data_IF_379297220287
#
_entry.id   IF_379297220287
#
_cell.length_a   1.000
_cell.length_b   1.000
_cell.length_c   1.000
_cell.angle_alpha   90.00
_cell.angle_beta   90.00
_cell.angle_gamma   90.00
#
_symmetry.space_group_name_H-M   'P 1'
#
loop_
_entity.id
_entity.type
_entity.pdbx_description
1 polymer ?
#
# COMPACT_ATOMS: atom_id res chain seq x y z
N UNK A 1 38.73 -62.44 19.67
CA UNK A 1 38.56 -61.30 18.40
C UNK A 1 36.50 -61.10 18.79
N UNK A 2 36.04 -61.28 19.91
CA UNK A 2 35.10 -60.90 19.93
C UNK A 2 34.68 -59.40 20.60
N UNK A 3 35.45 -59.02 21.91
CA UNK A 3 35.43 -57.56 22.29
C UNK A 3 35.87 -56.48 21.51
N UNK A 4 36.76 -56.40 20.05
CA UNK A 4 36.95 -55.65 19.19
C UNK A 4 35.85 -55.04 18.28
N UNK A 5 35.59 -56.36 18.05
CA UNK A 5 33.90 -55.78 17.00
C UNK A 5 32.83 -55.14 18.00
N UNK A 6 32.68 -55.33 19.99
CA UNK A 6 31.98 -54.49 20.33
C UNK A 6 32.40 -53.03 20.89
N UNK A 7 34.11 -52.94 20.69
CA UNK A 7 34.01 -51.62 20.46
C UNK A 7 33.68 -50.95 19.53
N UNK A 8 33.94 -51.60 18.07
CA UNK A 8 33.96 -50.65 16.81
C UNK A 8 32.06 -50.16 17.03
N UNK A 9 31.39 -50.91 17.56
CA UNK A 9 30.08 -50.88 17.27
C UNK A 9 29.49 -50.04 18.44
N UNK A 10 30.30 -49.88 20.05
CA UNK A 10 30.02 -48.81 20.68
C UNK A 10 30.29 -47.48 20.36
N UNK A 11 31.79 -47.61 19.61
CA UNK A 11 32.22 -45.99 19.08
C UNK A 11 31.35 -45.86 18.28
N UNK A 12 30.69 -46.39 17.08
CA UNK A 12 30.18 -45.99 16.33
C UNK A 12 28.73 -45.51 16.85
N UNK A 13 28.35 -46.06 17.91
CA UNK A 13 27.08 -45.73 18.18
C UNK A 13 26.62 -43.93 19.03
N UNK A 14 28.04 -44.07 19.42
CA UNK A 14 28.68 -42.92 20.46
C UNK A 14 28.77 -41.79 19.36
N UNK A 15 29.23 -42.35 18.32
CA UNK A 15 29.29 -41.14 17.02
C UNK A 15 28.69 -40.60 16.47
N UNK A 16 27.60 -41.65 15.92
CA UNK A 16 26.17 -41.42 15.01
C UNK A 16 25.27 -40.82 16.50
N UNK A 17 25.24 -40.65 17.76
CA UNK A 17 24.46 -40.26 18.60
C UNK A 17 24.99 -38.55 18.91
N UNK A 18 26.35 -38.70 19.13
CA UNK A 18 26.80 -37.14 19.04
C UNK A 18 26.24 -36.36 18.17
N UNK A 19 26.70 -36.54 16.66
CA UNK A 19 26.43 -36.27 15.12
C UNK A 19 24.99 -35.84 15.32
N UNK A 20 24.04 -37.05 15.62
CA UNK A 20 22.73 -36.79 15.48
C UNK A 20 22.06 -35.72 16.67
N UNK A 21 22.80 -35.48 17.98
CA UNK A 21 22.08 -34.64 18.79
C UNK A 21 22.79 -32.85 18.48
N UNK A 22 24.12 -33.25 18.01
CA UNK A 22 24.62 -31.35 17.34
C UNK A 22 23.78 -31.50 16.61
N UNK A 23 23.12 -31.82 14.98
CA UNK A 23 22.28 -31.71 14.06
C UNK A 23 20.95 -31.10 14.76
N UNK A 24 20.37 -32.31 15.25
CA UNK A 24 19.17 -31.60 16.16
C UNK A 24 19.36 -30.19 16.68
N UNK A 25 20.48 -30.07 17.70
CA UNK A 25 20.36 -28.52 18.44
C UNK A 25 20.54 -27.54 17.58
N UNK A 26 21.06 -27.71 16.29
CA UNK A 26 21.01 -26.59 15.17
C UNK A 26 20.27 -26.75 14.18
N UNK A 27 19.20 -27.35 14.58
CA UNK A 27 18.04 -27.47 13.67
C UNK A 27 16.79 -27.23 14.74
N UNK A 28 16.74 -27.34 15.57
CA UNK A 28 15.95 -26.79 16.65
C UNK A 28 16.13 -24.71 16.69
N UNK A 29 17.13 -25.09 16.76
CA UNK A 29 17.16 -22.97 16.96
C UNK A 29 17.31 -22.53 16.36
N UNK A 30 16.01 -22.70 16.00
CA UNK A 30 15.41 -21.11 14.29
C UNK A 30 15.39 -19.94 15.28
N UNK A 31 16.28 -19.62 14.68
CA UNK A 31 15.96 -17.98 14.89
C UNK A 31 15.37 -17.11 14.43
N UNK A 32 14.70 -16.99 15.86
CA UNK A 32 12.99 -16.04 15.48
C UNK A 32 13.50 -14.62 14.94
N UNK A 33 13.47 -14.47 14.03
CA UNK A 33 13.60 -13.20 13.15
C UNK A 33 12.87 -12.37 13.83
N UNK A 34 13.58 -11.00 14.45
CA UNK A 34 12.38 -10.08 14.98
C UNK A 34 11.97 -10.16 13.77
N UNK A 35 10.23 -10.07 13.80
CA UNK A 35 9.76 -9.83 13.02
C UNK A 35 10.13 -7.85 13.21
N UNK A 36 10.24 -7.40 12.12
CA UNK A 36 10.46 -5.90 12.31
C UNK A 36 9.34 -5.41 11.74
N UNK A 37 8.18 -5.69 12.87
CA UNK A 37 6.65 -4.26 12.57
C UNK A 37 7.09 -3.62 11.89
N UNK A 38 6.96 -3.13 10.88
CA UNK A 38 6.94 -1.94 10.42
C UNK A 38 6.45 -0.77 10.97
N UNK A 39 6.71 -0.14 11.55
CA UNK A 39 6.08 1.31 12.81
C UNK A 39 5.48 2.12 11.33
N UNK A 40 4.54 1.74 10.50
CA UNK A 40 3.90 2.27 9.55
C UNK A 40 4.04 3.78 10.66
N UNK A 41 4.97 4.67 10.48
CA UNK A 41 4.73 5.89 10.89
C UNK A 41 3.80 6.43 9.89
N UNK A 42 2.43 6.58 10.18
CA UNK A 42 1.23 7.53 9.76
C UNK A 42 1.75 8.67 10.48
N UNK A 43 2.03 9.48 9.75
CA UNK A 43 2.27 10.88 9.64
C UNK A 43 0.33 11.37 9.80
N UNK A 44 0.29 11.54 10.69
CA UNK A 44 -1.88 11.84 11.32
C UNK A 44 -1.72 13.51 11.04
N UNK A 45 -2.34 13.32 9.45
CA UNK A 45 -1.94 14.53 8.72
C UNK A 45 -3.52 15.33 9.58
N UNK A 46 -3.23 16.25 9.83
CA UNK A 46 -4.55 16.94 10.03
C UNK A 46 -5.95 16.46 9.33
N UNK A 47 -6.97 16.49 9.74
CA UNK A 47 -7.72 15.89 8.78
C UNK A 47 -8.84 17.33 7.88
N UNK A 48 -9.32 16.83 6.82
CA UNK A 48 -9.36 18.27 6.20
C UNK A 48 -10.66 19.64 6.88
N UNK A 49 -10.62 20.28 6.36
CA UNK A 49 -11.90 21.52 6.93
C UNK A 49 -13.16 20.56 6.62
N UNK A 50 -13.74 20.62 7.57
CA UNK A 50 -15.63 20.12 7.47
C UNK A 50 -16.32 20.60 6.44
N UNK A 51 -15.90 22.28 5.93
CA UNK A 51 -16.65 22.47 4.86
C UNK A 51 -16.20 22.08 3.13
N UNK A 52 -14.99 21.53 3.20
CA UNK A 52 -14.71 20.78 2.28
C UNK A 52 -15.67 19.63 1.82
N UNK A 53 -16.33 18.96 0.95
CA UNK A 53 -16.96 17.96 0.36
C UNK A 53 -16.01 17.22 -0.75
N UNK A 54 -16.15 15.88 -0.66
CA UNK A 54 -15.34 15.42 -1.63
C UNK A 54 -16.16 14.11 -2.00
N UNK A 55 -16.41 13.73 -3.80
CA UNK A 55 -17.54 13.22 -4.05
C UNK A 55 -17.07 12.71 -5.33
N UNK A 56 -17.18 11.25 -5.14
CA UNK A 56 -16.35 10.07 -6.48
C UNK A 56 -17.82 9.73 -7.43
N UNK A 57 -17.44 10.00 -8.19
CA UNK A 57 -18.43 9.36 -9.03
C UNK A 57 -18.18 8.55 -10.51
N UNK A 58 -18.83 7.49 -11.03
CA UNK A 58 -18.29 7.19 -12.55
C UNK A 58 -18.97 8.01 -13.60
N UNK A 59 -18.13 8.32 -14.53
CA UNK A 59 -18.08 9.53 -15.26
C UNK A 59 -18.02 8.63 -16.62
N UNK A 60 -17.26 7.93 -17.13
CA UNK A 60 -17.06 7.08 -18.38
C UNK A 60 -16.82 5.94 -18.28
N UNK A 61 -16.46 5.02 -19.09
CA UNK A 61 -15.90 3.47 -19.34
C UNK A 61 -14.43 3.90 -18.57
N UNK A 62 -14.55 2.95 -17.31
CA UNK A 62 -13.25 2.82 -16.49
C UNK A 62 -12.80 4.13 -16.28
N UNK A 63 -13.63 5.08 -15.72
CA UNK A 63 -13.25 6.39 -15.47
C UNK A 63 -14.07 6.78 -14.52
N UNK A 64 -13.38 7.54 -12.92
CA UNK A 64 -14.23 8.01 -12.20
C UNK A 64 -14.02 9.82 -12.14
N UNK A 65 -14.95 10.33 -11.88
CA UNK A 65 -14.78 11.88 -11.19
C UNK A 65 -15.02 11.81 -9.73
N UNK A 66 -13.74 12.61 -9.42
CA UNK A 66 -13.19 12.96 -7.92
C UNK A 66 -13.87 14.72 -8.62
N UNK A 67 -14.95 14.76 -7.59
CA UNK A 67 -15.23 15.83 -7.40
C UNK A 67 -15.27 16.59 -5.93
N UNK A 68 -14.08 18.11 -5.84
CA UNK A 68 -14.20 18.58 -4.10
C UNK A 68 -14.95 19.99 -4.70
N UNK A 69 -15.06 20.21 -3.02
CA UNK A 69 -16.11 21.90 -3.08
C UNK A 69 -15.83 22.00 -2.03
N UNK A 70 -15.71 23.47 -2.06
CA UNK A 70 -15.76 24.25 -0.29
C UNK A 70 -14.51 24.43 -0.12
N UNK A 71 -13.64 24.63 -0.94
CA UNK A 71 -12.08 25.11 -0.55
C UNK A 71 -12.07 26.37 0.06
N UNK A 72 -12.81 27.53 -0.13
CA UNK A 72 -13.23 28.92 0.45
C UNK A 72 -11.46 29.26 0.03
N UNK A 73 -11.06 29.39 -1.32
CA UNK A 73 -9.79 30.31 -1.69
C UNK A 73 -8.71 29.35 -1.04
N UNK A 74 -8.94 28.52 -0.02
CA UNK A 74 -7.90 28.23 1.05
C UNK A 74 -6.79 27.23 0.88
N UNK A 75 -6.80 26.62 -0.03
CA UNK A 75 -6.09 25.18 -0.75
C UNK A 75 -5.54 25.64 -2.09
N UNK A 76 -4.10 25.38 -1.99
CA UNK A 76 -3.38 26.00 -3.42
C UNK A 76 -3.07 25.09 -4.30
N UNK A 77 -3.42 24.09 -3.71
CA UNK A 77 -2.58 22.11 -4.51
C UNK A 77 -3.49 21.39 -3.97
N UNK A 78 -3.82 20.51 -4.46
CA UNK A 78 -3.94 18.84 -4.40
C UNK A 78 -3.32 17.65 -5.21
N UNK A 79 -3.01 16.68 -3.86
CA UNK A 79 -2.61 15.36 -4.53
C UNK A 79 -3.44 14.41 -4.38
N UNK A 80 -3.72 13.28 -5.08
CA UNK A 80 -4.96 12.48 -4.77
C UNK A 80 -3.96 10.95 -5.17
N UNK A 81 -4.40 10.07 -4.54
CA UNK A 81 -4.08 8.68 -4.68
C UNK A 81 -4.94 7.98 -4.97
N UNK A 82 -5.61 7.11 -5.69
CA UNK A 82 -6.62 6.24 -6.24
C UNK A 82 -6.29 4.44 -5.70
N UNK A 83 -6.63 3.94 -5.15
CA UNK A 83 -6.62 2.60 -4.93
C UNK A 83 -7.78 1.75 -5.37
N UNK A 84 -7.65 0.47 -5.55
CA UNK A 84 -8.87 -0.16 -5.96
C UNK A 84 -7.86 -2.08 -6.68
N UNK A 85 -9.35 -2.38 -6.71
CA UNK A 85 -8.27 -3.58 -7.07
C UNK A 85 -9.09 -4.22 -8.26
N UNK A 86 -8.37 -4.64 -9.49
CA UNK A 86 -9.07 -5.35 -10.81
C UNK A 86 -8.35 -6.64 -10.70
N UNK A 87 -9.52 -8.11 -11.36
CA UNK A 87 -8.75 -9.21 -11.09
C UNK A 87 -7.74 -9.70 -10.24
N UNK A 88 -8.44 -9.52 -8.59
CA UNK A 88 -7.38 -9.82 -7.52
C UNK A 88 -5.90 -9.03 -7.64
N UNK A 89 -5.88 -8.35 -8.12
CA UNK A 89 -4.64 -7.56 -7.49
C UNK A 89 -5.09 -6.34 -7.48
N UNK A 90 -4.41 -5.48 -6.45
CA UNK A 90 -4.46 -3.81 -5.88
C UNK A 90 -3.63 -3.32 -7.06
N UNK A 91 -4.42 -2.34 -7.52
CA UNK A 91 -3.84 -1.18 -8.69
C UNK A 91 -3.94 0.20 -7.81
N UNK A 92 -3.50 1.15 -8.67
CA UNK A 92 -3.36 2.41 -8.16
C UNK A 92 -2.88 3.24 -9.01
N UNK A 93 -3.69 4.81 -9.10
CA UNK A 93 -3.61 6.03 -9.68
C UNK A 93 -3.17 7.12 -8.94
N UNK A 94 -1.52 7.96 -8.61
CA UNK A 94 -1.74 9.16 -8.05
C UNK A 94 -1.59 9.97 -9.17
N UNK A 95 -1.41 11.61 -8.38
CA UNK A 95 -1.54 12.45 -9.47
C UNK A 95 -0.05 13.22 -9.75
N UNK A 96 0.95 11.68 -9.44
CA UNK A 96 2.30 11.50 -9.56
C UNK A 96 2.93 12.90 -8.81
N UNK A 97 4.42 13.39 -9.47
CA UNK A 97 5.25 14.73 -8.78
C UNK A 97 4.92 15.62 -9.32
N UNK A 98 3.78 16.23 -9.19
CA UNK A 98 3.02 17.37 -9.36
C UNK A 98 1.46 17.43 -9.16
N UNK A 99 1.15 17.99 -7.64
CA UNK A 99 0.11 18.41 -7.07
C UNK A 99 -0.65 19.16 -8.44
N UNK A 100 -2.01 19.12 -8.34
CA UNK A 100 -3.09 19.73 -9.01
C UNK A 100 -3.61 21.13 -8.55
N UNK A 101 -2.41 22.16 -9.23
CA UNK A 101 -3.27 23.64 -9.19
C UNK A 101 -4.50 23.71 -8.97
N UNK A 102 -5.03 24.36 -7.62
CA UNK A 102 -6.42 24.43 -7.71
C UNK A 102 -6.45 26.42 -7.74
N UNK A 103 -5.59 27.01 -7.99
CA UNK A 103 -5.49 28.42 -8.57
C UNK A 103 -6.77 29.08 -7.70
N UNK A 104 -6.72 28.60 -6.17
CA UNK A 104 -7.41 29.39 -5.13
C UNK A 104 -9.02 29.30 -5.69
N UNK A 105 -9.47 28.40 -6.17
CA UNK A 105 -10.88 28.06 -6.78
C UNK A 105 -11.36 27.33 -5.59
N UNK A 106 -12.87 27.62 -5.87
CA UNK A 106 -13.36 27.16 -4.41
C UNK A 106 -14.06 25.54 -4.57
N UNK A 107 -14.35 25.18 -5.93
CA UNK A 107 -14.21 23.68 -6.61
C UNK A 107 -13.12 23.28 -7.42
N UNK A 108 -13.22 22.02 -7.75
CA UNK A 108 -12.39 21.34 -9.04
C UNK A 108 -12.91 19.87 -9.16
N UNK A 109 -12.41 19.49 -10.55
CA UNK A 109 -13.13 18.31 -10.56
C UNK A 109 -11.89 17.55 -11.86
N UNK A 110 -11.51 16.27 -11.25
CA UNK A 110 -10.59 15.95 -11.76
C UNK A 110 -11.02 13.91 -12.38
N UNK A 111 -10.92 14.12 -13.98
CA UNK A 111 -11.09 12.34 -14.26
C UNK A 111 -9.93 11.60 -13.91
N UNK A 112 -10.03 10.29 -13.52
CA UNK A 112 -8.93 9.28 -12.99
C UNK A 112 -9.75 8.10 -14.06
N UNK A 113 -8.46 7.28 -15.33
CA UNK A 113 -8.88 6.75 -15.94
C UNK A 113 -8.09 5.29 -14.73
N UNK A 114 -9.42 3.93 -14.83
CA UNK A 114 -8.74 3.13 -13.89
C UNK A 114 -8.54 2.14 -14.74
N UNK A 115 -7.04 2.15 -15.16
CA UNK A 115 -6.62 0.89 -16.47
C UNK A 115 -4.83 2.08 -16.32
N UNK A 116 -4.09 0.91 -17.50
CA UNK A 116 -2.40 1.34 -17.27
C UNK A 116 -2.41 2.26 -18.86
N UNK A 117 -2.06 3.57 -19.38
CA UNK A 117 -1.42 4.14 -20.38
C UNK A 117 -0.11 4.08 -20.55
N UNK A 118 0.38 3.18 -21.29
CA UNK A 118 1.74 3.68 -22.08
C UNK A 118 1.70 3.06 -23.83
N UNK A 119 2.71 4.46 -24.04
CA UNK A 119 2.77 5.02 -25.79
C UNK A 119 1.47 5.51 -26.19
N UNK A 120 0.62 6.49 -25.50
CA UNK A 120 -0.70 6.59 -26.41
C UNK A 120 -1.53 6.19 -26.02
N UNK A 121 -1.48 4.52 -25.64
CA UNK A 121 -2.50 3.59 -25.70
C UNK A 121 -3.07 2.82 -24.12
N UNK A 122 -4.17 3.76 -23.77
CA UNK A 122 -4.67 3.07 -22.51
C UNK A 122 -5.51 2.05 -22.72
N UNK A 123 -4.95 0.92 -21.30
CA UNK A 123 -5.77 -0.27 -21.38
C UNK A 123 -6.72 -0.37 -19.93
N UNK A 124 -8.10 -0.59 -19.98
CA UNK A 124 -8.63 -0.55 -18.73
C UNK A 124 -8.61 -1.97 -18.31
N UNK A 125 -8.94 -1.84 -16.66
CA UNK A 125 -8.64 -3.02 -15.96
C UNK A 125 -10.26 -3.01 -15.63
N UNK A 126 -11.03 -4.45 -15.88
CA UNK A 126 -11.87 -4.69 -15.42
C UNK A 126 -12.40 -4.89 -14.45
N UNK A 127 -13.34 -4.48 -14.10
CA UNK A 127 -14.52 -5.68 -12.57
C UNK A 127 -14.22 -4.68 -11.48
N UNK A 128 -13.43 -3.78 -11.52
CA UNK A 128 -13.48 -2.59 -10.25
C UNK A 128 -14.70 -2.14 -9.76
N UNK A 129 -14.81 -2.66 -8.85
CA UNK A 129 -16.50 -2.91 -7.82
C UNK A 129 -16.08 -1.45 -6.76
N UNK A 130 -15.10 -0.99 -6.27
CA UNK A 130 -14.57 0.27 -4.96
C UNK A 130 -13.70 0.72 -5.19
N UNK A 131 -13.09 1.84 -5.07
CA UNK A 131 -11.95 2.71 -5.04
C UNK A 131 -11.68 3.76 -3.72
N UNK A 132 -10.71 3.48 -3.11
CA UNK A 132 -10.46 4.18 -1.94
C UNK A 132 -9.81 5.49 -2.58
N UNK A 133 -10.05 6.22 -2.37
CA UNK A 133 -9.14 7.89 -2.59
C UNK A 133 -8.96 8.39 -1.33
N UNK A 134 -7.71 9.02 -1.57
CA UNK A 134 -6.68 9.87 -0.40
C UNK A 134 -6.27 10.93 -1.61
N UNK A 135 -6.82 12.10 -0.65
CA UNK A 135 -6.41 12.95 -1.51
C UNK A 135 -5.61 14.30 -0.36
N UNK A 136 -4.73 14.76 -0.40
CA UNK A 136 -4.15 15.92 0.68
C UNK A 136 -3.64 16.91 -0.27
N UNK A 137 -4.38 17.71 1.02
CA UNK A 137 -4.85 19.37 0.48
C UNK A 137 -3.38 20.21 1.05
N UNK A 138 -2.55 21.27 0.50
CA UNK A 138 -1.66 22.34 0.23
C UNK A 138 -2.39 23.17 0.20
N UNK A 139 -2.52 23.92 1.73
CA UNK A 139 -2.38 25.49 1.75
C UNK A 139 -1.11 26.32 1.86
N UNK A 140 -1.45 27.80 1.28
CA UNK A 140 -0.49 28.53 1.18
C UNK A 140 0.23 28.63 3.05
N UNK A 141 -0.16 28.37 3.73
CA UNK A 141 0.83 27.98 5.13
C UNK A 141 1.48 26.98 4.66
N UNK A 142 1.56 26.11 3.82
CA UNK A 142 2.47 25.06 4.03
C UNK A 142 2.35 24.01 4.81
N UNK A 143 0.86 24.09 5.52
CA UNK A 143 -0.06 23.33 6.29
C UNK A 143 -0.75 21.60 5.14
N UNK A 144 -0.63 20.86 5.66
CA UNK A 144 -1.36 19.41 4.91
C UNK A 144 -2.07 18.86 5.93
N UNK A 145 -3.49 18.63 4.95
CA UNK A 145 -4.50 18.23 5.51
C UNK A 145 -5.18 16.57 4.64
N UNK A 146 -5.61 16.01 5.30
CA UNK A 146 -5.44 14.61 4.67
C UNK A 146 -7.51 14.12 4.46
N UNK A 147 -7.64 13.71 3.33
CA UNK A 147 -9.60 12.90 2.91
C UNK A 147 -8.85 11.64 2.81
N UNK A 148 -9.19 10.58 3.26
CA UNK A 148 -9.51 9.54 2.89
C UNK A 148 -11.01 8.68 2.94
N UNK A 149 -11.42 8.12 2.15
CA UNK A 149 -12.60 7.06 1.73
C UNK A 149 -12.66 6.13 0.61
N UNK A 150 -13.61 5.33 0.87
CA UNK A 150 -14.01 4.58 -0.05
C UNK A 150 -15.16 4.52 -0.44
N UNK A 151 -15.15 4.35 -2.08
CA UNK A 151 -16.57 4.88 -3.02
C UNK A 151 -16.75 3.38 -3.35
N UNK A 152 -18.34 2.75 -3.38
CA UNK A 152 -18.58 2.08 -4.10
C UNK A 152 -18.70 2.77 -5.75
N UNK A 153 -18.42 1.48 -6.99
CA UNK A 153 -18.89 2.27 -7.82
C UNK A 153 -20.20 1.62 -9.00
#
# INVERSE_FOLDING_TARGET
MKNKKLFIVIGLGVLLGLTGFLVWRTLSTQPQQPTVEKEVVQEDLEPIDPAIKVDVKESKANTILISVSGMGGKVESVSYEVTYESGGIVQGVNSGSKPIVTALQDAFEREVYLGTCSRNVCRPHPGVKSVTVVLEFHNASGKKSQFSKEYQL
#
